data_IF_236633853018
#
_entry.id   IF_236633853018
#
_cell.length_a   1.000
_cell.length_b   1.000
_cell.length_c   1.000
_cell.angle_alpha   90.00
_cell.angle_beta   90.00
_cell.angle_gamma   90.00
#
_symmetry.space_group_name_H-M   'P 1'
#
loop_
_entity.id
_entity.type
_entity.pdbx_description
1 polymer ?
#
# COMPACT_ATOMS: atom_id res chain seq x y z
N UNK A 1 45.17 68.23 -54.53
CA UNK A 1 43.90 68.56 -53.64
C UNK A 1 42.71 67.41 -54.18
N UNK A 2 42.88 66.04 -53.69
CA UNK A 2 41.95 65.33 -53.94
C UNK A 2 41.07 64.77 -52.84
N UNK A 3 39.68 65.18 -52.64
CA UNK A 3 39.03 64.95 -51.71
C UNK A 3 38.64 63.20 -51.82
N UNK A 4 39.05 62.51 -51.14
CA UNK A 4 38.50 60.79 -50.79
C UNK A 4 37.08 60.98 -50.20
N UNK A 5 36.00 60.07 -51.21
CA UNK A 5 34.50 60.05 -50.77
C UNK A 5 34.52 58.79 -49.62
N UNK A 6 34.12 59.21 -48.46
CA UNK A 6 33.46 58.60 -47.16
C UNK A 6 33.00 57.73 -47.77
N UNK A 7 32.96 56.73 -47.25
CA UNK A 7 32.28 55.27 -47.65
C UNK A 7 30.84 55.41 -46.58
N UNK A 8 29.77 54.79 -47.16
CA UNK A 8 28.61 54.84 -46.61
C UNK A 8 28.23 54.07 -45.18
N UNK A 9 28.11 54.44 -44.07
CA UNK A 9 27.52 53.63 -43.04
C UNK A 9 26.67 52.55 -43.62
N UNK A 10 26.84 51.37 -43.04
CA UNK A 10 25.85 50.47 -43.05
C UNK A 10 25.13 50.14 -41.66
N UNK A 11 23.76 50.51 -42.05
CA UNK A 11 23.06 50.17 -40.53
C UNK A 11 23.47 48.65 -39.95
N UNK A 12 23.83 48.81 -39.11
CA UNK A 12 24.01 47.62 -37.75
C UNK A 12 22.58 46.56 -38.06
N UNK A 13 22.81 45.00 -38.92
CA UNK A 13 21.42 44.71 -38.74
C UNK A 13 21.26 43.80 -37.48
N UNK A 14 19.97 44.04 -37.12
CA UNK A 14 19.41 43.90 -35.37
C UNK A 14 19.21 42.10 -35.79
N UNK A 15 20.85 41.72 -34.63
CA UNK A 15 20.80 40.37 -34.30
C UNK A 15 19.22 39.53 -34.74
N UNK A 16 19.05 38.44 -35.01
CA UNK A 16 17.82 37.65 -34.71
C UNK A 16 18.16 37.33 -33.48
N UNK A 17 16.88 38.36 -32.16
CA UNK A 17 16.75 37.83 -31.04
C UNK A 17 16.34 36.13 -30.75
N UNK A 18 17.01 35.30 -30.69
CA UNK A 18 16.97 33.82 -31.12
C UNK A 18 15.40 33.51 -30.76
N UNK A 19 14.40 32.91 -31.45
CA UNK A 19 13.38 32.07 -31.24
C UNK A 19 13.60 31.16 -30.00
N UNK A 20 14.76 30.83 -30.17
CA UNK A 20 14.72 30.15 -28.66
C UNK A 20 14.58 30.83 -27.00
N UNK A 21 14.86 32.37 -27.06
CA UNK A 21 14.92 32.92 -25.62
C UNK A 21 13.51 33.04 -24.62
N UNK A 22 12.31 32.73 -26.33
CA UNK A 22 11.14 32.55 -25.47
C UNK A 22 10.37 30.91 -24.78
N UNK A 23 11.50 30.59 -25.68
CA UNK A 23 10.89 28.84 -24.77
C UNK A 23 11.41 28.02 -23.45
N UNK A 24 12.66 29.41 -23.28
CA UNK A 24 13.13 29.27 -22.07
C UNK A 24 12.45 29.99 -20.61
N UNK A 25 11.71 30.66 -21.23
CA UNK A 25 11.10 31.72 -20.34
C UNK A 25 9.86 31.98 -20.11
N UNK A 26 9.13 30.45 -20.80
CA UNK A 26 7.45 30.56 -20.73
C UNK A 26 7.73 29.51 -19.75
N UNK A 27 6.38 29.24 -19.18
CA UNK A 27 6.07 28.07 -18.49
C UNK A 27 6.56 27.55 -16.55
N UNK A 28 7.19 28.85 -16.54
CA UNK A 28 8.00 29.09 -15.13
C UNK A 28 6.77 28.59 -13.84
N UNK A 29 5.61 28.52 -14.43
CA UNK A 29 4.49 28.33 -13.16
C UNK A 29 4.55 26.64 -13.33
N UNK A 30 4.69 26.47 -14.37
CA UNK A 30 4.49 24.92 -14.53
C UNK A 30 5.83 23.86 -13.73
N UNK A 31 7.05 24.91 -14.27
CA UNK A 31 8.18 24.23 -13.34
C UNK A 31 8.39 24.44 -12.14
N UNK A 32 7.80 25.28 -11.25
CA UNK A 32 7.22 25.57 -9.98
C UNK A 32 6.54 24.20 -9.69
N UNK A 33 5.46 23.83 -10.24
CA UNK A 33 4.50 22.96 -9.43
C UNK A 33 5.34 21.61 -9.71
N UNK A 34 5.96 21.38 -11.04
CA UNK A 34 6.80 20.52 -10.96
C UNK A 34 7.57 20.18 -9.88
N UNK A 35 8.15 21.25 -9.77
CA UNK A 35 9.14 21.09 -8.53
C UNK A 35 8.49 20.90 -6.60
N UNK A 36 7.40 21.38 -7.27
CA UNK A 36 6.78 21.48 -5.69
C UNK A 36 6.11 20.01 -5.49
N UNK A 37 5.90 19.20 -6.61
CA UNK A 37 5.26 17.52 -6.39
C UNK A 37 6.88 17.13 -6.12
N UNK A 38 7.73 17.37 -7.01
CA UNK A 38 8.75 16.41 -6.44
C UNK A 38 9.42 16.62 -4.85
N UNK A 39 8.74 17.94 -4.51
CA UNK A 39 9.14 18.44 -3.11
C UNK A 39 8.80 17.10 -1.83
N UNK A 40 7.07 17.52 -2.33
CA UNK A 40 6.10 16.43 -2.22
C UNK A 40 6.54 15.06 -1.77
N UNK A 41 6.90 14.61 -3.18
CA UNK A 41 7.09 13.16 -3.30
C UNK A 41 8.43 12.64 -1.99
N UNK A 42 9.50 13.36 -2.24
CA UNK A 42 10.28 13.05 -1.55
C UNK A 42 10.29 14.00 0.37
N UNK A 43 9.29 14.38 0.59
CA UNK A 43 9.48 15.14 1.55
C UNK A 43 8.07 14.66 2.32
N UNK A 44 7.74 13.38 1.70
CA UNK A 44 5.93 13.48 2.74
C UNK A 44 6.41 12.74 4.31
N UNK A 45 7.68 12.39 4.39
CA UNK A 45 8.11 11.68 6.01
C UNK A 45 8.35 13.10 6.74
N UNK A 46 8.62 14.17 6.09
CA UNK A 46 8.72 15.39 7.12
C UNK A 46 7.73 15.95 7.14
N UNK A 47 6.24 16.13 6.43
CA UNK A 47 4.67 16.43 6.29
C UNK A 47 4.26 16.36 7.73
N UNK A 48 3.77 17.28 8.04
CA UNK A 48 3.48 17.59 9.73
C UNK A 48 1.82 16.97 9.55
N UNK A 49 1.63 16.46 10.29
CA UNK A 49 0.67 15.31 10.51
C UNK A 49 -0.43 16.32 11.44
N UNK A 50 -0.33 17.09 11.93
CA UNK A 50 -1.68 17.97 12.62
C UNK A 50 -1.45 19.20 11.85
N UNK A 51 -2.54 19.93 11.60
CA UNK A 51 -4.06 19.74 12.09
C UNK A 51 -4.21 18.85 10.76
N UNK A 52 -5.21 17.48 11.13
CA UNK A 52 -5.97 17.01 9.90
C UNK A 52 -5.30 15.76 9.14
N UNK A 53 -3.84 15.59 9.34
CA UNK A 53 -3.29 14.15 9.65
C UNK A 53 -2.94 13.69 7.74
N UNK A 54 -2.87 15.52 7.14
CA UNK A 54 -2.65 15.54 6.20
C UNK A 54 -1.49 14.74 5.26
N UNK A 55 -0.42 14.58 6.50
CA UNK A 55 0.51 13.41 5.72
C UNK A 55 0.14 11.95 5.87
N UNK A 56 -0.48 11.69 6.86
CA UNK A 56 -0.83 10.56 6.59
C UNK A 56 -1.96 10.31 4.77
N UNK A 57 -2.57 11.37 4.81
CA UNK A 57 -3.69 11.46 3.49
C UNK A 57 -2.79 11.70 2.58
N UNK A 58 -1.73 12.24 2.68
CA UNK A 58 -0.73 12.60 1.19
C UNK A 58 0.19 10.78 1.00
N UNK A 59 0.46 10.44 2.25
CA UNK A 59 1.33 9.39 2.14
C UNK A 59 0.47 7.71 1.61
N UNK A 60 -1.01 8.09 1.72
CA UNK A 60 -1.77 7.14 1.45
C UNK A 60 -1.79 7.05 -0.28
N UNK A 61 -2.23 8.18 -0.83
CA UNK A 61 -2.06 8.35 -1.95
C UNK A 61 -0.92 8.79 -2.63
N UNK A 62 0.49 8.31 -2.02
CA UNK A 62 1.53 9.05 -2.90
C UNK A 62 1.75 8.21 -4.24
N UNK A 63 1.51 6.80 -4.38
CA UNK A 63 1.73 6.26 -5.67
C UNK A 63 1.37 7.53 -7.05
N UNK A 64 -0.33 7.95 -6.36
CA UNK A 64 -0.71 8.46 -7.67
C UNK A 64 -0.34 10.01 -7.93
N UNK A 65 0.53 10.72 -6.86
CA UNK A 65 1.22 11.59 -7.33
C UNK A 65 2.03 11.51 -8.66
N UNK A 66 2.15 10.59 -9.00
CA UNK A 66 2.79 9.76 -10.29
C UNK A 66 2.09 10.39 -11.54
N UNK A 67 0.84 10.67 -11.53
CA UNK A 67 0.23 11.58 -12.58
C UNK A 67 0.23 12.73 -13.01
N UNK A 68 0.73 13.53 -11.49
CA UNK A 68 0.99 15.19 -12.24
C UNK A 68 2.39 14.92 -12.90
N UNK A 69 2.97 13.79 -13.45
CA UNK A 69 4.10 14.00 -14.59
C UNK A 69 3.70 14.08 -16.00
N UNK A 70 2.57 12.55 -16.37
CA UNK A 70 2.58 12.98 -17.45
C UNK A 70 1.23 14.32 -17.89
N UNK A 71 0.41 14.90 -16.45
CA UNK A 71 -0.50 16.12 -16.78
C UNK A 71 0.76 17.31 -16.89
N UNK A 72 1.80 17.74 -16.16
CA UNK A 72 2.39 18.55 -16.47
C UNK A 72 3.34 18.43 -17.53
N UNK A 73 3.54 17.34 -17.99
CA UNK A 73 4.01 17.60 -19.54
C UNK A 73 3.56 17.47 -20.38
N UNK A 74 2.14 17.37 -20.73
CA UNK A 74 1.42 18.31 -21.54
C UNK A 74 1.16 19.12 -21.99
N UNK A 75 1.24 19.82 -20.57
CA UNK A 75 1.08 21.39 -20.19
C UNK A 75 2.42 21.99 -21.42
N UNK A 76 3.18 21.41 -20.41
CA UNK A 76 4.63 21.85 -20.97
C UNK A 76 4.95 21.34 -22.60
N UNK A 77 4.28 20.69 -23.28
CA UNK A 77 4.29 20.56 -24.56
C UNK A 77 3.04 21.95 -25.37
N UNK A 78 2.07 21.56 -24.68
CA UNK A 78 1.11 22.98 -25.09
C UNK A 78 1.89 24.28 -24.94
N UNK A 79 2.43 24.48 -24.26
CA UNK A 79 2.80 25.93 -23.37
C UNK A 79 4.59 26.45 -24.38
N UNK A 80 4.67 24.82 -25.24
CA UNK A 80 6.22 24.81 -26.21
C UNK A 80 6.79 25.34 -25.19
N UNK A 81 7.10 24.78 -23.90
CA UNK A 81 8.44 25.08 -22.76
C UNK A 81 9.47 24.31 -22.50
N UNK A 82 10.12 24.85 -22.85
CA UNK A 82 11.90 23.63 -22.50
C UNK A 82 12.08 23.69 -20.92
N UNK A 83 11.73 24.91 -20.41
CA UNK A 83 11.95 24.92 -19.06
C UNK A 83 10.95 24.01 -18.39
N UNK A 84 9.87 24.08 -18.50
CA UNK A 84 8.72 23.18 -17.95
C UNK A 84 8.92 21.63 -18.39
N UNK A 85 9.85 21.20 -19.46
CA UNK A 85 9.62 20.02 -19.73
C UNK A 85 10.75 19.34 -19.22
N UNK A 86 12.13 20.16 -19.20
CA UNK A 86 13.00 19.76 -18.03
C UNK A 86 12.75 19.61 -16.59
N UNK A 87 11.89 20.38 -16.21
CA UNK A 87 11.36 20.58 -14.52
C UNK A 87 10.82 19.24 -14.39
N UNK A 88 9.80 18.58 -15.12
CA UNK A 88 8.72 17.93 -14.93
C UNK A 88 9.84 16.67 -15.39
N UNK A 89 11.36 16.39 -15.59
CA UNK A 89 12.31 14.98 -15.27
C UNK A 89 12.35 14.86 -13.52
N UNK A 90 12.26 16.10 -12.91
CA UNK A 90 12.23 16.08 -11.38
C UNK A 90 11.70 15.14 -10.49
N UNK A 91 10.28 15.53 -10.61
CA UNK A 91 9.28 14.33 -9.94
C UNK A 91 9.06 13.06 -10.79
N UNK A 92 9.41 12.93 -12.19
CA UNK A 92 9.03 11.79 -13.06
C UNK A 92 10.57 10.84 -12.27
N UNK A 93 11.68 11.73 -11.92
CA UNK A 93 13.15 10.84 -11.41
C UNK A 93 12.38 10.20 -9.71
N UNK A 94 11.56 11.53 -9.20
CA UNK A 94 11.54 11.00 -8.00
C UNK A 94 10.78 9.84 -7.88
N UNK A 95 9.73 9.98 -8.60
CA UNK A 95 8.71 8.51 -8.52
C UNK A 95 9.38 7.25 -9.02
N UNK A 96 10.23 7.28 -10.01
CA UNK A 96 10.65 6.06 -10.46
C UNK A 96 11.55 5.74 -9.19
N UNK A 97 12.41 6.67 -8.06
CA UNK A 97 13.16 6.12 -7.21
C UNK A 97 12.39 5.66 -6.17
N UNK A 98 11.20 6.12 -6.02
CA UNK A 98 10.38 5.77 -4.95
C UNK A 98 9.85 4.64 -5.10
N UNK A 99 8.99 4.28 -6.68
CA UNK A 99 7.99 3.25 -6.81
C UNK A 99 8.98 2.69 -8.05
N UNK A 100 9.44 3.05 -8.71
CA UNK A 100 9.67 1.77 -9.72
C UNK A 100 10.54 0.37 -9.48
N UNK A 101 10.51 0.25 -8.29
CA UNK A 101 10.95 -1.38 -7.92
C UNK A 101 9.90 -2.37 -7.52
N UNK A 102 8.59 -1.42 -7.53
CA UNK A 102 7.28 -2.03 -7.44
C UNK A 102 6.82 -2.70 -8.90
N UNK A 103 7.47 -2.12 -9.59
CA UNK A 103 6.73 -2.96 -11.41
C UNK A 103 7.73 -3.88 -11.73
N UNK A 104 8.78 -4.36 -11.06
CA UNK A 104 9.70 -5.34 -11.46
C UNK A 104 8.82 -6.68 -10.75
N UNK A 105 8.42 -7.88 -11.59
CA UNK A 105 7.68 -9.12 -10.92
C UNK A 105 9.07 -9.64 -10.36
N UNK A 106 8.39 -10.21 -8.82
CA UNK A 106 9.41 -9.89 -7.92
C UNK A 106 8.93 -11.57 -7.45
N UNK A 107 7.85 -11.92 -8.50
CA UNK A 107 7.08 -13.24 -7.90
C UNK A 107 8.37 -14.51 -8.32
N UNK A 108 8.39 -15.75 -7.27
CA UNK A 108 9.08 -17.05 -7.68
C UNK A 108 7.60 -17.77 -7.30
N UNK A 109 8.08 -19.21 -7.85
CA UNK A 109 7.70 -20.34 -7.50
C UNK A 109 7.82 -21.00 -6.56
N UNK A 110 7.00 -21.78 -5.50
CA UNK A 110 7.49 -22.32 -4.66
C UNK A 110 6.55 -21.52 -3.24
N UNK A 111 7.07 -22.31 -1.94
CA UNK A 111 6.40 -21.92 -0.48
C UNK A 111 5.80 -23.07 -0.18
N UNK A 112 6.34 -23.46 1.20
CA UNK A 112 5.26 -23.97 1.94
C UNK A 112 3.78 -23.61 2.35
N UNK A 113 3.95 -22.38 2.46
CA UNK A 113 2.55 -22.04 3.28
C UNK A 113 1.61 -21.13 2.19
N UNK A 114 0.68 -21.19 1.64
CA UNK A 114 0.09 -19.85 0.55
C UNK A 114 -1.24 -19.49 2.07
N UNK A 115 -1.42 -17.96 2.16
CA UNK A 115 -2.39 -17.65 3.10
C UNK A 115 -2.93 -16.55 2.31
N UNK A 116 -4.12 -16.38 2.86
CA UNK A 116 -5.10 -15.48 2.46
C UNK A 116 -5.32 -14.45 3.38
N UNK A 117 -6.09 -12.65 3.41
CA UNK A 117 -6.64 -12.17 4.45
C UNK A 117 -7.58 -11.59 3.11
N UNK A 118 -8.73 -11.47 4.12
CA UNK A 118 -9.72 -10.66 3.76
C UNK A 118 -10.77 -9.92 4.57
N UNK A 119 -10.79 -9.02 4.47
CA UNK A 119 -12.05 -8.23 4.72
C UNK A 119 -13.32 -8.40 3.41
N UNK A 120 -13.83 -9.02 4.77
CA UNK A 120 -15.13 -9.67 3.81
C UNK A 120 -16.79 -8.97 3.88
N UNK A 121 -16.13 -6.99 4.06
CA UNK A 121 -17.26 -6.07 4.85
C UNK A 121 -18.46 -6.90 5.40
N UNK A 122 -18.23 -6.33 7.10
CA UNK A 122 -20.04 -7.23 7.42
C UNK A 122 -21.40 -7.16 6.74
N UNK A 123 -21.78 -6.39 5.88
CA UNK A 123 -23.07 -6.05 5.37
C UNK A 123 -22.56 -7.03 3.50
N UNK A 124 -21.91 -7.98 4.23
CA UNK A 124 -21.79 -8.12 1.92
C UNK A 124 -22.93 -9.60 1.94
N UNK A 125 -23.41 -9.08 1.14
CA UNK A 125 -24.72 -9.61 0.30
C UNK A 125 -24.76 -11.22 -0.19
N UNK A 126 -23.47 -11.87 -0.33
CA UNK A 126 -23.44 -13.35 -0.68
C UNK A 126 -22.33 -13.98 0.15
N UNK A 127 -22.12 -13.86 1.76
CA UNK A 127 -21.40 -14.22 2.22
C UNK A 127 -20.55 -15.96 1.87
N UNK A 128 -21.51 -16.38 1.55
CA UNK A 128 -21.06 -17.98 1.22
C UNK A 128 -20.46 -18.14 -0.07
N UNK A 129 -20.93 -17.59 -1.09
CA UNK A 129 -19.60 -17.73 -2.59
C UNK A 129 -18.66 -16.69 -2.04
N UNK A 130 -18.49 -15.76 -1.30
CA UNK A 130 -17.34 -14.92 -0.81
C UNK A 130 -16.43 -16.72 -0.13
N UNK A 131 -16.95 -17.04 0.37
CA UNK A 131 -16.43 -18.09 1.33
C UNK A 131 -15.60 -19.17 0.50
N UNK A 132 -16.60 -19.46 -0.40
CA UNK A 132 -16.19 -20.63 -1.21
C UNK A 132 -15.20 -20.27 -2.24
N UNK A 133 -15.13 -18.99 -3.29
CA UNK A 133 -14.01 -18.81 -3.37
C UNK A 133 -12.77 -18.61 -2.84
N UNK A 134 -12.50 -18.25 -1.72
CA UNK A 134 -11.67 -18.34 -1.02
C UNK A 134 -11.01 -19.57 -0.44
N UNK A 135 -12.39 -20.42 -0.46
CA UNK A 135 -11.41 -21.70 -0.25
C UNK A 135 -10.84 -22.43 -1.49
N UNK A 136 -11.59 -21.81 -2.62
CA UNK A 136 -10.79 -22.58 -3.92
C UNK A 136 -9.82 -21.37 -3.99
N UNK A 137 -9.22 -20.50 -3.60
CA UNK A 137 -7.98 -20.46 -3.62
C UNK A 137 -6.59 -21.49 -3.09
N UNK A 138 -6.89 -22.94 -2.87
CA UNK A 138 -6.07 -23.47 -2.21
C UNK A 138 -5.08 -22.65 -1.08
N UNK A 139 -5.23 -21.69 0.33
CA UNK A 139 -4.79 -21.08 0.97
C UNK A 139 -4.51 -22.41 2.19
N UNK A 140 -3.91 -22.55 2.95
CA UNK A 140 -3.65 -23.15 3.88
C UNK A 140 -4.28 -22.27 4.80
N UNK A 141 -4.00 -21.47 4.93
CA UNK A 141 -4.57 -20.29 6.00
C UNK A 141 -5.94 -18.93 5.60
N UNK A 142 -6.56 -18.91 6.01
CA UNK A 142 -7.53 -17.89 5.73
C UNK A 142 -7.57 -16.71 7.24
N UNK A 143 -7.13 -15.66 6.91
CA UNK A 143 -7.71 -14.70 7.65
C UNK A 143 -8.92 -14.13 7.35
N UNK A 144 -10.11 -13.36 8.09
CA UNK A 144 -11.08 -12.77 7.53
C UNK A 144 -11.29 -11.66 8.41
N UNK A 145 -11.52 -10.30 8.07
CA UNK A 145 -12.14 -9.40 9.19
C UNK A 145 -12.98 -8.69 8.42
N UNK A 146 -14.29 -8.19 9.56
CA UNK A 146 -15.66 -7.71 9.32
C UNK A 146 -16.59 -8.80 8.93
N UNK A 147 -16.05 -9.79 9.60
CA UNK A 147 -17.26 -10.92 9.68
C UNK A 147 -18.56 -10.42 10.23
N UNK A 148 -19.00 -9.71 11.13
CA UNK A 148 -20.30 -8.92 11.78
C UNK A 148 -21.17 -10.33 12.11
N UNK A 149 -22.73 -10.17 11.59
CA UNK A 149 -23.76 -10.78 11.84
C UNK A 149 -23.13 -12.39 10.73
N UNK A 150 -22.52 -11.96 10.05
CA UNK A 150 -22.12 -13.03 8.55
C UNK A 150 -21.41 -14.09 9.14
N UNK A 151 -20.61 -14.05 10.55
CA UNK A 151 -19.66 -15.23 10.83
C UNK A 151 -20.32 -16.60 10.96
N UNK A 152 -21.55 -16.62 10.95
CA UNK A 152 -21.86 -18.58 11.02
C UNK A 152 -22.14 -18.81 9.47
N UNK A 153 -21.89 -18.02 8.90
CA UNK A 153 -22.41 -18.84 7.37
C UNK A 153 -20.90 -18.97 6.83
N UNK A 154 -19.84 -17.88 7.06
CA UNK A 154 -18.53 -17.92 7.17
C UNK A 154 -18.25 -19.83 7.61
N UNK A 155 -18.04 -19.75 9.17
CA UNK A 155 -18.33 -20.98 10.19
C UNK A 155 -18.78 -22.22 9.05
N UNK A 156 -19.71 -22.01 8.05
CA UNK A 156 -20.54 -23.41 8.11
C UNK A 156 -20.11 -23.79 6.24
N UNK A 157 -19.31 -22.61 5.58
CA UNK A 157 -18.97 -22.81 4.24
C UNK A 157 -17.51 -23.30 4.37
N UNK A 158 -16.63 -22.23 5.33
CA UNK A 158 -15.13 -22.95 5.16
C UNK A 158 -14.58 -24.03 6.23
N UNK A 159 -15.64 -24.73 6.78
CA UNK A 159 -15.57 -26.38 8.11
C UNK A 159 -15.00 -27.38 7.12
N UNK A 160 -15.40 -27.24 5.77
CA UNK A 160 -15.31 -28.57 5.17
C UNK A 160 -13.89 -28.06 4.64
N UNK A 161 -13.08 -27.43 4.42
CA UNK A 161 -11.97 -26.71 4.07
C UNK A 161 -10.89 -26.86 5.03
N UNK A 162 -11.05 -26.06 6.05
CA UNK A 162 -10.09 -25.65 7.49
C UNK A 162 -11.34 -26.62 8.73
N UNK A 163 -10.35 -27.14 9.12
CA UNK A 163 -11.14 -28.07 10.48
C UNK A 163 -10.79 -27.66 11.44
N UNK A 164 -10.11 -26.45 11.21
CA UNK A 164 -9.34 -25.60 12.77
C UNK A 164 -9.93 -24.07 12.22
N UNK A 165 -10.58 -23.28 13.31
CA UNK A 165 -10.96 -22.24 13.51
C UNK A 165 -11.00 -21.35 14.59
N UNK A 166 -10.90 -20.25 14.53
CA UNK A 166 -10.78 -19.51 15.70
C UNK A 166 -11.58 -18.24 15.54
N UNK A 167 -12.64 -17.92 16.06
CA UNK A 167 -13.31 -16.14 15.66
C UNK A 167 -12.82 -15.10 17.09
N UNK A 168 -12.47 -14.18 17.11
CA UNK A 168 -13.05 -13.71 18.19
C UNK A 168 -13.15 -12.01 17.55
N UNK A 169 -14.47 -11.47 18.49
CA UNK A 169 -15.17 -10.29 17.34
C UNK A 169 -15.82 -10.37 16.06
N UNK A 170 -15.02 -9.44 15.68
CA UNK A 170 -15.33 -9.38 14.33
C UNK A 170 -14.01 -9.86 13.29
N UNK A 171 -13.03 -10.18 13.74
CA UNK A 171 -12.17 -11.37 13.12
C UNK A 171 -11.84 -12.61 13.01
N UNK A 172 -11.52 -13.51 12.22
CA UNK A 172 -11.44 -15.04 12.20
C UNK A 172 -10.49 -15.60 11.80
N UNK A 173 -9.41 -17.11 12.02
CA UNK A 173 -8.83 -17.07 11.54
C UNK A 173 -9.19 -18.70 11.06
N UNK A 174 -8.84 -19.45 9.95
CA UNK A 174 -9.75 -20.62 9.37
C UNK A 174 -7.80 -21.19 9.06
N UNK A 175 -7.89 -22.39 9.34
CA UNK A 175 -6.71 -23.04 9.31
C UNK A 175 -7.17 -24.28 8.75
N UNK A 176 -6.00 -25.59 7.93
CA UNK A 176 -5.90 -26.30 7.86
C UNK A 176 -4.87 -26.98 8.58
N UNK A 177 -4.32 -26.42 9.37
CA UNK A 177 -3.50 -27.02 10.48
C UNK A 177 -3.64 -26.68 12.35
N UNK A 178 -3.72 -27.16 12.49
CA UNK A 178 -4.09 -26.84 14.33
C UNK A 178 -3.84 -25.77 14.82
N UNK A 179 -5.05 -25.17 15.61
CA UNK A 179 -4.33 -23.90 16.14
C UNK A 179 -4.31 -24.26 17.91
N UNK A 180 -3.36 -23.55 18.50
CA UNK A 180 -2.96 -23.06 20.14
C UNK A 180 -2.95 -21.69 20.45
N UNK A 181 -3.18 -21.92 21.80
CA UNK A 181 -2.39 -20.62 22.36
C UNK A 181 -3.07 -19.56 21.79
N UNK A 182 -4.72 -19.58 21.09
CA UNK A 182 -5.75 -18.30 20.95
C UNK A 182 -6.25 -17.62 21.74
N UNK A 183 -5.03 -16.15 21.82
CA UNK A 183 -5.64 -14.80 22.65
C UNK A 183 -6.26 -13.80 21.37
N UNK A 184 -7.39 -13.10 22.41
CA UNK A 184 -7.73 -11.81 21.99
C UNK A 184 -6.35 -10.72 21.95
N UNK A 185 -6.17 -10.10 21.40
CA UNK A 185 -5.00 -8.37 21.28
C UNK A 185 -5.90 -7.27 21.50
N UNK A 186 -5.70 -6.97 22.49
CA UNK A 186 -6.53 -5.62 22.98
C UNK A 186 -6.19 -4.33 21.77
N UNK A 187 -6.14 -4.11 21.08
CA UNK A 187 -5.89 -3.05 20.42
C UNK A 187 -7.04 -2.27 19.87
N UNK A 188 -8.57 -2.54 20.35
CA UNK A 188 -9.72 -1.18 20.40
C UNK A 188 -10.68 -1.71 21.72
N UNK A 189 -11.85 -1.41 21.93
CA UNK A 189 -12.50 -1.87 22.94
C UNK A 189 -13.20 -2.41 23.07
N UNK A 190 -13.18 -3.12 21.60
CA UNK A 190 -13.72 -4.81 21.59
C UNK A 190 -12.67 -5.54 20.27
N UNK A 191 -13.29 -6.51 20.31
CA UNK A 191 -12.25 -6.99 20.14
C UNK A 191 -12.64 -7.42 18.40
N UNK A 192 -11.45 -7.09 18.21
CA UNK A 192 -10.49 -6.66 16.34
C UNK A 192 -9.39 -7.27 15.74
N UNK A 193 -8.87 -8.29 17.06
CA UNK A 193 -7.40 -8.50 16.41
C UNK A 193 -7.09 -10.16 17.38
N UNK A 194 -7.22 -10.95 17.09
CA UNK A 194 -6.24 -12.29 17.60
C UNK A 194 -4.90 -12.57 17.27
N UNK A 195 -4.25 -13.79 18.57
CA UNK A 195 -3.32 -14.24 17.87
C UNK A 195 -3.73 -15.68 18.14
N UNK A 196 -2.94 -16.65 17.03
CA UNK A 196 -2.78 -17.73 17.49
C UNK A 196 -1.15 -18.70 17.05
N UNK A 197 -1.41 -19.70 17.50
CA UNK A 197 0.32 -20.45 17.05
C UNK A 197 -0.77 -21.41 16.36
N UNK A 198 0.02 -21.45 14.78
CA UNK A 198 -0.76 -22.59 13.91
C UNK A 198 0.62 -23.40 13.84
N UNK A 199 0.38 -24.58 14.28
CA UNK A 199 1.22 -26.06 13.76
C UNK A 199 1.22 -26.73 12.66
N UNK A 200 2.25 -26.00 12.11
CA UNK A 200 2.76 -26.46 10.39
C UNK A 200 3.66 -27.70 10.47
N UNK A 201 3.55 -28.50 9.53
CA UNK A 201 4.67 -29.65 9.12
C UNK A 201 6.19 -28.78 9.48
N UNK A 202 6.22 -27.38 9.23
CA UNK A 202 8.23 -26.98 9.38
C UNK A 202 8.35 -26.35 10.61
N UNK A 203 6.71 -26.57 11.94
CA UNK A 203 6.80 -25.91 12.95
C UNK A 203 6.18 -24.60 13.12
N UNK A 204 6.54 -24.51 14.37
CA UNK A 204 4.67 -23.01 14.83
C UNK A 204 5.48 -22.05 14.30
N UNK A 205 4.44 -21.33 14.27
CA UNK A 205 4.14 -20.02 13.68
C UNK A 205 3.46 -19.08 14.57
N UNK A 206 3.10 -17.70 14.66
CA UNK A 206 2.86 -17.34 15.15
C UNK A 206 2.00 -16.16 14.12
N UNK A 207 0.63 -16.72 14.42
CA UNK A 207 -0.28 -15.66 13.28
C UNK A 207 -1.04 -14.70 13.88
N UNK A 208 -0.95 -13.49 13.53
CA UNK A 208 -1.74 -12.55 14.25
C UNK A 208 -3.15 -11.83 13.06
N UNK A 209 -3.68 -11.63 13.14
CA UNK A 209 -4.94 -11.73 12.49
C UNK A 209 -5.68 -10.12 12.90
N UNK A 210 -5.73 -8.85 12.36
CA UNK A 210 -6.08 -7.69 13.03
C UNK A 210 -6.84 -6.81 11.73
N UNK A 211 -7.87 -6.05 12.17
CA UNK A 211 -8.91 -5.06 11.50
C UNK A 211 -8.42 -3.68 12.41
N UNK A 212 -7.51 -2.53 11.92
CA UNK A 212 -7.55 -1.41 12.67
C UNK A 212 -8.56 -0.30 12.27
N UNK A 213 -8.82 0.22 12.81
CA UNK A 213 -10.12 1.41 13.30
C UNK A 213 -9.55 2.11 11.46
N UNK A 214 -10.94 1.70 10.94
CA UNK A 214 -11.36 2.51 9.45
C UNK A 214 -10.92 4.53 9.86
N UNK A 215 -9.96 5.08 8.74
CA UNK A 215 -9.82 5.88 8.16
C UNK A 215 -10.94 6.82 7.55
N UNK A 216 -11.90 7.80 8.48
CA UNK A 216 -12.87 8.53 7.52
C UNK A 216 -11.91 10.12 7.33
N UNK A 217 -12.31 10.54 6.09
CA UNK A 217 -12.25 12.21 5.57
C UNK A 217 -13.61 12.77 6.61
N UNK A 218 -12.85 14.02 7.20
CA UNK A 218 -14.22 14.52 7.93
C UNK A 218 -14.21 15.85 7.66
N UNK A 219 -14.95 16.82 7.05
CA UNK A 219 -14.89 18.55 6.95
C UNK A 219 -13.98 19.06 7.93
N UNK A 220 -14.32 18.41 9.51
CA UNK A 220 -14.17 18.91 10.60
C UNK A 220 -12.75 19.03 11.56
N UNK A 221 -12.09 17.49 10.92
CA UNK A 221 -11.32 16.66 11.92
C UNK A 221 -10.00 16.27 11.06
N UNK A 222 -10.58 16.65 9.51
CA UNK A 222 -9.36 15.94 7.95
C UNK A 222 -9.69 14.48 8.16
N UNK A 223 -8.29 13.86 7.94
CA UNK A 223 -8.39 12.60 7.75
C UNK A 223 -7.97 11.75 9.05
N UNK A 224 -9.14 11.26 9.68
CA UNK A 224 -9.62 10.67 10.70
C UNK A 224 -8.34 9.68 11.34
N UNK A 225 -7.14 9.33 11.70
CA UNK A 225 -6.24 8.10 11.84
C UNK A 225 -6.06 8.15 12.95
N UNK A 226 -6.32 8.89 14.21
CA UNK A 226 -6.08 8.66 15.89
C UNK A 226 -6.29 7.04 16.36
N UNK A 227 -7.52 6.83 15.65
CA UNK A 227 -7.80 5.40 16.23
C UNK A 227 -7.42 4.27 15.72
N UNK A 228 -7.19 4.58 14.94
CA UNK A 228 -6.04 3.32 13.68
C UNK A 228 -4.08 3.32 14.23
N UNK A 229 -3.97 4.50 14.33
CA UNK A 229 -2.62 5.06 14.74
C UNK A 229 -2.10 4.33 16.00
N UNK A 230 -3.59 4.73 17.21
CA UNK A 230 -3.23 3.97 18.26
C UNK A 230 -3.29 2.46 18.09
N UNK A 231 -4.61 1.68 17.97
CA UNK A 231 -4.22 0.53 17.65
C UNK A 231 -3.11 -0.40 16.71
N UNK A 232 -2.06 0.65 15.76
CA UNK A 232 -1.20 -0.06 15.51
C UNK A 232 -0.12 -0.25 16.45
N UNK A 233 -0.24 1.06 17.30
CA UNK A 233 1.18 0.89 18.26
C UNK A 233 1.13 -0.14 19.69
N UNK A 234 -0.45 -0.61 19.72
CA UNK A 234 -0.98 -1.71 20.86
C UNK A 234 -0.62 -3.10 20.15
N UNK A 235 -1.15 -2.94 19.38
CA UNK A 235 -0.74 -4.25 17.83
C UNK A 235 0.38 -4.75 18.02
N UNK A 236 1.89 -3.26 17.67
CA UNK A 236 3.38 -3.76 17.78
C UNK A 236 3.77 -3.85 18.90
N UNK A 237 3.36 -3.68 20.07
CA UNK A 237 3.60 -3.94 21.23
C UNK A 237 3.20 -4.79 21.90
N UNK A 238 1.98 -5.82 21.43
CA UNK A 238 1.77 -7.37 21.69
C UNK A 238 2.77 -8.35 20.47
N UNK A 239 3.18 -7.66 19.75
CA UNK A 239 4.40 -7.98 18.35
C UNK A 239 5.55 -8.49 18.85
N UNK A 240 5.76 -7.04 19.17
CA UNK A 240 7.20 -7.44 20.16
C UNK A 240 7.49 -8.06 21.65
N UNK A 241 6.38 -8.82 22.42
CA UNK A 241 6.73 -9.84 23.09
C UNK A 241 6.24 -11.07 22.73
N UNK A 242 6.10 -10.97 21.37
CA UNK A 242 5.86 -12.81 20.58
C UNK A 242 7.59 -13.32 20.46
N UNK A 243 7.28 -14.74 21.31
CA UNK A 243 8.42 -15.61 21.58
C UNK A 243 8.99 -16.37 20.18
N UNK A 244 7.93 -16.26 19.14
CA UNK A 244 8.26 -17.12 17.91
C UNK A 244 8.78 -16.44 16.81
N UNK A 245 9.67 -17.04 16.46
CA UNK A 245 10.37 -16.29 15.35
C UNK A 245 9.76 -15.92 14.27
N UNK A 246 8.96 -17.05 13.98
CA UNK A 246 8.52 -16.81 12.59
C UNK A 246 7.02 -16.31 12.59
N UNK A 247 6.72 -14.86 12.01
CA UNK A 247 5.46 -14.43 12.54
C UNK A 247 4.81 -13.54 11.68
N UNK A 248 3.53 -14.08 11.35
CA UNK A 248 2.42 -13.51 10.09
C UNK A 248 1.94 -12.33 11.11
N UNK A 249 1.59 -11.13 10.59
CA UNK A 249 0.37 -10.26 10.70
C UNK A 249 -0.43 -10.27 9.42
N UNK A 250 -1.86 -10.80 9.40
CA UNK A 250 -2.96 -10.62 8.05
C UNK A 250 -4.04 -9.51 8.78
N UNK A 251 -4.88 -8.89 7.50
CA UNK A 251 -5.78 -8.28 7.61
C UNK A 251 -5.51 -6.83 7.20
N UNK A 252 -6.82 -6.35 7.50
CA UNK A 252 -6.69 -4.63 6.95
C UNK A 252 -5.99 -3.72 7.81
N UNK A 253 -5.55 -3.25 7.55
CA UNK A 253 -4.70 -2.09 8.62
C UNK A 253 -5.08 -0.82 8.34
N UNK A 254 -5.82 -0.41 7.38
CA UNK A 254 -6.29 0.56 7.09
C UNK A 254 -5.59 1.64 7.07
N UNK A 255 -4.52 1.10 6.28
CA UNK A 255 -3.12 2.34 5.94
C UNK A 255 -2.09 1.62 5.36
N UNK A 256 -1.64 2.46 4.29
CA UNK A 256 -0.49 1.83 3.75
C UNK A 256 0.70 1.63 3.79
N UNK A 257 1.80 0.50 3.38
CA UNK A 257 3.21 0.46 4.04
C UNK A 257 4.00 2.08 3.49
N UNK A 258 3.28 2.84 3.16
CA UNK A 258 3.75 4.32 2.69
C UNK A 258 3.51 5.45 3.86
N UNK A 259 2.44 4.99 4.82
CA UNK A 259 1.93 6.14 6.19
C UNK A 259 3.10 5.65 6.97
N UNK A 260 4.10 6.66 7.16
CA UNK A 260 4.50 6.55 8.63
C UNK A 260 3.85 6.13 9.92
N UNK A 261 2.46 6.57 10.34
CA UNK A 261 2.09 5.68 11.33
C UNK A 261 2.03 4.20 11.61
N UNK A 262 1.83 3.73 10.44
CA UNK A 262 2.21 2.21 9.79
C UNK A 262 3.68 1.60 10.51
N UNK A 263 4.94 2.36 10.12
CA UNK A 263 6.08 2.18 10.94
C UNK A 263 6.46 1.23 12.01
N UNK A 264 5.56 1.85 12.56
CA UNK A 264 5.84 0.99 14.26
C UNK A 264 5.64 -0.75 14.02
N UNK A 265 4.74 -1.12 13.30
CA UNK A 265 4.83 -2.14 12.04
C UNK A 265 5.53 -2.99 11.31
N UNK A 266 5.89 -2.12 10.23
CA UNK A 266 6.55 -2.13 9.28
C UNK A 266 7.83 -1.81 8.80
N UNK A 267 8.26 -1.53 10.29
CA UNK A 267 10.20 -1.82 10.67
C UNK A 267 10.42 -2.97 11.23
N UNK A 268 9.58 -4.01 11.73
CA UNK A 268 9.90 -4.93 12.42
C UNK A 268 9.19 -6.33 11.26
N UNK A 269 8.56 -5.90 10.41
CA UNK A 269 7.54 -7.09 9.62
C UNK A 269 8.51 -6.67 7.90
N UNK A 270 7.89 -7.54 7.08
CA UNK A 270 8.43 -7.18 5.71
C UNK A 270 7.13 -7.66 5.12
N UNK A 271 6.55 -6.46 4.20
CA UNK A 271 5.37 -6.81 3.25
C UNK A 271 5.95 -7.86 2.25
N UNK A 272 4.87 -8.81 2.36
CA UNK A 272 4.93 -9.49 1.64
C UNK A 272 5.07 -9.18 -0.05
N UNK A 273 4.12 -8.04 0.14
CA UNK A 273 3.58 -7.47 -1.57
C UNK A 273 5.33 -6.89 -2.05
N UNK A 274 5.47 -6.39 -1.13
CA UNK A 274 7.02 -5.59 -1.73
C UNK A 274 7.76 -6.55 -1.65
N UNK A 275 8.03 -7.01 -1.14
CA UNK A 275 9.45 -8.22 -1.05
C UNK A 275 9.13 -9.25 -2.16
N UNK A 276 8.02 -9.74 -2.34
CA UNK A 276 7.06 -10.73 -3.52
C UNK A 276 6.05 -10.87 -4.55
N UNK A 277 5.95 -9.64 -4.98
CA UNK A 277 4.82 -9.19 -5.52
C UNK A 277 4.76 -8.90 -7.02
N UNK A 278 4.40 -8.67 -7.35
CA UNK A 278 4.16 -7.66 -8.65
C UNK A 278 3.33 -6.80 -8.67
N UNK A 279 4.11 -5.01 -8.81
CA UNK A 279 2.28 -3.91 -9.18
C UNK A 279 2.62 -3.39 -7.63
N UNK A 280 1.36 -2.51 -7.52
CA UNK A 280 1.60 -1.88 -6.10
C UNK A 280 0.40 -2.60 -5.05
N UNK A 281 -0.20 -4.33 -5.60
CA UNK A 281 -1.16 -4.95 -4.99
C UNK A 281 -2.06 -4.58 -3.80
N UNK A 282 -2.56 -3.28 -5.44
CA UNK A 282 -4.16 -2.14 -4.61
C UNK A 282 -4.87 -3.18 -4.52
N UNK A 283 -5.50 -3.21 -2.96
CA UNK A 283 -6.98 -4.35 -2.40
C UNK A 283 -8.03 -3.02 -2.40
N UNK A 284 -8.48 -2.03 -2.55
CA UNK A 284 -9.24 -1.08 -1.53
C UNK A 284 -9.63 -0.10 -2.89
N UNK A 285 -11.04 0.69 -3.10
CA UNK A 285 -11.84 -0.09 -3.26
C UNK A 285 -11.69 -1.29 -4.08
N UNK A 286 -12.79 -2.73 -4.46
CA UNK A 286 -12.44 -3.49 -5.16
C UNK A 286 -12.93 -3.27 -6.23
N UNK A 287 -13.76 -2.05 -6.35
CA UNK A 287 -14.23 -1.92 -7.90
C UNK A 287 -13.39 -1.14 -8.85
N UNK A 288 -12.40 -0.02 -8.13
CA UNK A 288 -11.44 0.34 -9.11
C UNK A 288 -10.69 0.41 -7.43
N UNK A 289 -9.55 -0.07 -7.54
CA UNK A 289 -8.03 -0.51 -6.32
C UNK A 289 -7.39 0.80 -6.52
N UNK A 290 -7.20 1.65 -5.23
CA UNK A 290 -6.61 3.26 -5.16
C UNK A 290 -5.60 2.76 -3.99
N UNK A 291 -5.68 2.37 -3.26
CA UNK A 291 -4.68 2.47 -2.14
C UNK A 291 -4.60 0.46 -1.72
N UNK A 292 -3.67 0.35 -1.41
CA UNK A 292 -3.01 -0.95 -0.49
C UNK A 292 -3.24 -0.65 0.69
N UNK A 293 -4.44 -1.26 1.75
CA UNK A 293 -4.87 -1.31 3.05
C UNK A 293 -4.79 -2.45 3.75
N UNK A 294 -5.03 -4.14 2.86
CA UNK A 294 -4.82 -5.13 3.30
C UNK A 294 -3.06 -5.68 3.30
N UNK A 295 -3.29 -6.46 3.89
CA UNK A 295 -1.64 -6.61 4.30
C UNK A 295 -1.13 -7.81 4.72
N UNK A 296 -0.57 -8.61 4.48
CA UNK A 296 0.40 -9.34 4.65
C UNK A 296 1.80 -9.56 4.88
N UNK A 297 2.16 -8.70 6.43
CA UNK A 297 3.28 -8.95 6.81
C UNK A 297 3.83 -9.74 7.44
N UNK A 298 5.10 -10.11 7.21
CA UNK A 298 6.15 -11.54 7.88
C UNK A 298 7.19 -10.93 8.36
N UNK A 299 7.47 -11.45 9.67
CA UNK A 299 9.26 -12.05 10.30
C UNK A 299 9.20 -13.46 10.02
N UNK A 300 10.62 -13.57 10.00
CA UNK A 300 11.48 -15.30 9.98
C UNK A 300 10.69 -15.84 8.76
N UNK A 301 10.20 -15.33 7.66
CA UNK A 301 9.48 -16.03 7.24
C UNK A 301 9.96 -16.15 5.57
N UNK A 302 10.10 -16.23 4.32
CA UNK A 302 10.82 -16.12 3.60
C UNK A 302 9.38 -15.64 2.02
N UNK A 303 8.47 -14.50 1.53
CA UNK A 303 8.21 -14.71 0.49
C UNK A 303 8.57 -14.88 -0.60
N UNK A 304 7.65 -16.07 -0.93
CA UNK A 304 7.98 -16.87 -2.65
C UNK A 304 7.21 -15.40 -3.82
N UNK A 305 5.67 -15.89 -3.16
CA UNK A 305 4.79 -14.84 -3.99
C UNK A 305 3.76 -14.01 -3.25
N UNK A 306 3.54 -12.39 -3.80
CA UNK A 306 2.82 -12.28 -3.44
C UNK A 306 1.15 -11.64 -4.52
N UNK A 307 -0.27 -11.79 -3.99
CA UNK A 307 -0.86 -11.48 -5.50
C UNK A 307 -2.13 -11.09 -4.83
N UNK A 308 -3.25 -10.06 -5.62
CA UNK A 308 -4.49 -10.17 -5.37
C UNK A 308 -5.47 -11.15 -5.83
N UNK A 309 -6.50 -12.00 -5.01
CA UNK A 309 -7.28 -12.51 -6.04
C UNK A 309 -8.04 -11.38 -6.58
N UNK A 310 -9.20 -12.84 -7.29
CA UNK A 310 -10.12 -11.74 -7.74
C UNK A 310 -11.63 -10.96 -7.12
N UNK A 311 -12.31 -10.25 -7.33
CA UNK A 311 -13.47 -9.89 -6.71
C UNK A 311 -14.37 -10.61 -6.10
N UNK A 312 -14.62 -10.32 -4.69
CA UNK A 312 -15.77 -10.76 -3.83
C UNK A 312 -17.13 -10.12 -4.26
N UNK A 313 -17.82 -10.10 -3.56
CA UNK A 313 -19.14 -9.13 -2.86
C UNK A 313 -18.63 -8.43 -1.74
N UNK A 314 -17.42 -8.33 -1.83
CA UNK A 314 -16.91 -7.01 -0.86
C UNK A 314 -16.17 -6.06 -1.51
N UNK A 315 -16.16 -4.76 -0.79
CA UNK A 315 -15.51 -4.01 -1.33
C UNK A 315 -13.98 -3.47 -0.99
N UNK A 316 -13.63 -4.61 -0.92
CA UNK A 316 -12.03 -5.08 -0.57
C UNK A 316 -12.04 -6.17 -1.68
N UNK A 317 -10.39 -6.57 -2.23
CA UNK A 317 -9.67 -7.62 -2.88
C UNK A 317 -8.87 -8.32 -2.05
N UNK A 318 -9.20 -9.88 -1.78
CA UNK A 318 -8.52 -10.40 -0.94
C UNK A 318 -6.74 -10.21 -1.77
N UNK A 319 -6.43 -10.41 -0.67
CA UNK A 319 -5.03 -10.88 -1.01
C UNK A 319 -4.45 -11.99 -0.08
N UNK A 320 -3.14 -12.44 -1.24
CA UNK A 320 -2.53 -13.44 -1.15
C UNK A 320 -1.44 -13.58 -0.76
N UNK A 321 -0.20 -14.76 -0.47
CA UNK A 321 0.90 -15.07 -0.28
C UNK A 321 1.59 -16.61 -0.29
N UNK A 322 2.42 -16.88 -1.09
CA UNK A 322 3.14 -17.69 -0.69
C UNK A 322 4.04 -17.91 0.14
N UNK A 323 4.35 -18.40 1.04
CA UNK A 323 5.80 -18.03 2.10
C UNK A 323 6.44 -19.21 2.14
N UNK A 324 7.64 -19.56 2.32
CA UNK A 324 8.60 -20.30 2.30
C UNK A 324 8.97 -20.12 3.97
N UNK A 325 8.97 -21.16 4.89
CA UNK A 325 8.54 -21.64 6.52
C UNK A 325 10.63 -21.68 6.71
N UNK A 326 11.03 -21.82 5.63
CA UNK A 326 12.54 -22.86 5.66
C UNK A 326 12.26 -23.84 6.42
N UNK A 327 13.55 -24.89 6.60
CA UNK A 327 13.49 -25.77 7.14
C UNK A 327 13.87 -25.20 8.89
N UNK A 328 13.34 -25.59 9.91
CA UNK A 328 12.96 -25.10 11.24
C UNK A 328 14.65 -25.38 11.72
N UNK A 329 14.87 -24.58 12.97
CA UNK A 329 16.60 -24.87 13.24
C UNK A 329 16.56 -26.06 13.98
#
# INVERSE_FOLDING_TARGET
>A
MLDSPTAPHRPDRPRPTGRYDGVWRRGRIIALLAVSVAVVMLGHSVLPDRPGHLASLVQTFLPWTGLAVPLLLVCAVIRRSATAAVAVLVPAIAWCALFGGRWVDKRAAGGDLTVVTHNVNEHNPHPARTARALADSGAALVALEELGDNTPVYERALASAYPYQEVRGTVGLWSRYPLADVRTVDIAPWPRALRATVRTPEGPIAVYVAHLASVRLSATTGFGTDARNAAARRLAAAMDAEPLPRTLLLGDLNGTTDDDALSVLTSRLRSAQDAAGAGFGLSWPASFPLARIDHILVRGVEPRSAWTLPATSSDHLPVAASLDLGTGP
#
